data_IF_706336378878
#
_entry.id   IF_706336378878
#
_cell.length_a   1.000
_cell.length_b   1.000
_cell.length_c   1.000
_cell.angle_alpha   90.00
_cell.angle_beta   90.00
_cell.angle_gamma   90.00
#
_symmetry.space_group_name_H-M   'P 1'
#
loop_
_entity.id
_entity.type
_entity.pdbx_description
1 polymer ?
#
# COMPACT_ATOMS: atom_id res chain seq x y z
N UNK A 1 54.33 7.55 16.95
CA UNK A 1 53.27 7.12 15.50
C UNK A 1 52.81 5.70 16.16
N UNK A 2 51.34 5.97 16.12
CA UNK A 2 50.46 4.59 15.87
C UNK A 2 49.04 5.45 16.48
N UNK A 3 48.21 5.79 15.63
CA UNK A 3 46.92 5.98 15.70
C UNK A 3 46.68 5.01 15.83
N UNK A 4 45.47 4.63 17.09
CA UNK A 4 44.68 3.47 16.72
C UNK A 4 43.33 3.98 16.61
N UNK A 5 43.29 3.51 15.17
CA UNK A 5 41.58 3.54 14.48
C UNK A 5 40.46 2.97 14.84
N UNK A 6 40.33 3.48 15.80
CA UNK A 6 38.68 2.80 16.39
C UNK A 6 37.90 2.65 15.78
N UNK A 7 37.54 1.63 14.47
CA UNK A 7 36.37 1.00 13.52
C UNK A 7 35.13 1.22 14.44
N UNK A 8 34.61 2.22 14.92
CA UNK A 8 33.43 2.21 15.47
C UNK A 8 32.11 2.00 14.23
N UNK A 9 32.02 1.11 14.59
CA UNK A 9 30.99 0.26 13.43
C UNK A 9 29.71 1.28 14.07
N UNK A 10 29.42 2.13 13.39
CA UNK A 10 28.20 2.51 13.31
C UNK A 10 27.24 1.27 13.15
N UNK A 11 26.71 0.92 13.71
CA UNK A 11 25.32 0.41 14.00
C UNK A 11 24.18 1.43 13.62
N UNK A 12 24.14 1.47 12.26
CA UNK A 12 22.85 2.23 11.70
C UNK A 12 21.84 2.03 12.34
N UNK A 13 21.25 3.12 13.42
CA UNK A 13 20.26 3.20 14.20
C UNK A 13 19.63 2.48 12.83
N UNK A 14 18.65 1.68 12.57
CA UNK A 14 16.92 1.86 11.76
C UNK A 14 16.40 2.88 12.82
N UNK A 15 16.42 4.06 12.02
CA UNK A 15 15.56 5.19 12.10
C UNK A 15 14.35 4.41 11.57
N UNK A 16 13.81 3.76 12.59
CA UNK A 16 12.60 3.68 12.99
C UNK A 16 11.85 4.79 12.84
N UNK A 17 11.63 5.43 11.64
CA UNK A 17 10.94 6.43 11.06
C UNK A 17 9.38 6.69 11.86
N UNK A 18 9.26 7.77 12.66
CA UNK A 18 7.91 8.03 12.93
C UNK A 18 7.26 7.82 11.85
N UNK A 19 6.25 6.68 12.03
CA UNK A 19 5.02 6.56 11.24
C UNK A 19 3.73 7.89 11.23
N UNK A 20 4.61 8.80 9.87
CA UNK A 20 3.52 10.07 9.76
C UNK A 20 2.46 9.22 9.76
N UNK A 21 1.47 9.72 10.75
CA UNK A 21 0.11 9.85 10.90
C UNK A 21 -0.21 11.01 9.65
N UNK A 22 -0.38 10.34 8.43
CA UNK A 22 -0.96 10.94 7.19
C UNK A 22 -2.19 10.54 7.84
N UNK A 23 -2.95 11.72 8.61
CA UNK A 23 -4.24 11.78 8.57
C UNK A 23 -4.97 11.64 7.28
N UNK A 24 -5.37 10.77 6.75
CA UNK A 24 -6.08 10.64 5.42
C UNK A 24 -7.23 11.39 5.68
N UNK A 25 -7.22 12.65 5.33
CA UNK A 25 -8.24 13.64 5.30
C UNK A 25 -9.49 13.42 4.59
N UNK A 26 -9.82 12.58 4.37
CA UNK A 26 -11.38 12.44 4.33
C UNK A 26 -12.05 14.09 4.62
N UNK A 27 -12.17 14.45 3.24
CA UNK A 27 -12.73 15.54 3.06
C UNK A 27 -14.12 14.81 2.92
N UNK A 28 -15.26 15.53 4.02
CA UNK A 28 -16.66 15.25 3.66
C UNK A 28 -16.88 15.52 2.58
N UNK A 29 -16.94 14.40 1.18
CA UNK A 29 -17.85 14.46 0.43
C UNK A 29 -19.20 15.21 0.87
N UNK A 30 -19.54 16.17 0.42
CA UNK A 30 -21.34 16.46 1.02
C UNK A 30 -22.05 15.72 0.02
N UNK A 31 -22.25 14.80 0.92
CA UNK A 31 -23.55 13.85 0.45
C UNK A 31 -24.68 14.90 -0.07
N UNK A 32 -24.70 15.34 -1.62
CA UNK A 32 -25.69 15.76 -1.84
C UNK A 32 -27.52 15.73 -1.26
N UNK A 33 -28.15 15.66 -0.46
CA UNK A 33 -29.66 15.42 -0.07
C UNK A 33 -29.99 15.04 -1.62
N UNK A 34 -30.82 13.92 -1.73
CA UNK A 34 -31.25 14.41 -3.44
C UNK A 34 -32.08 15.26 -3.26
N UNK A 35 -32.73 15.89 -3.75
CA UNK A 35 -33.78 16.93 -4.22
C UNK A 35 -35.67 15.89 -3.50
N UNK A 36 -36.07 16.33 -2.75
CA UNK A 36 -37.15 15.69 -2.30
C UNK A 36 -38.17 15.83 -3.06
N UNK A 37 -37.86 16.57 -4.26
CA UNK A 37 -39.42 16.51 -5.79
C UNK A 37 -38.80 16.05 -6.58
N UNK A 38 -39.11 15.32 -6.87
CA UNK A 38 -39.27 14.71 -8.60
C UNK A 38 -38.59 15.79 -9.34
N UNK A 39 -37.93 15.20 -10.01
CA UNK A 39 -37.08 16.38 -11.28
C UNK A 39 -38.36 16.98 -12.46
N UNK A 40 -38.54 18.11 -12.30
CA UNK A 40 -39.81 18.99 -13.03
C UNK A 40 -39.41 18.88 -14.50
N UNK A 41 -38.16 18.48 -15.09
CA UNK A 41 -37.79 18.59 -16.47
C UNK A 41 -36.80 17.01 -16.76
N UNK A 42 -36.95 16.84 -18.26
CA UNK A 42 -35.99 16.07 -18.61
C UNK A 42 -34.42 16.36 -18.21
N UNK A 43 -34.40 17.67 -18.25
CA UNK A 43 -32.83 18.00 -18.85
C UNK A 43 -32.42 18.12 -16.96
N UNK A 44 -33.19 18.39 -16.08
CA UNK A 44 -32.91 18.26 -14.74
C UNK A 44 -32.28 16.93 -13.79
N UNK A 45 -33.60 15.92 -14.88
CA UNK A 45 -33.37 14.07 -14.50
C UNK A 45 -31.66 14.34 -15.40
N UNK A 46 -31.70 14.54 -16.51
CA UNK A 46 -30.63 13.81 -16.83
C UNK A 46 -29.13 14.48 -16.18
N UNK A 47 -29.31 15.73 -15.80
CA UNK A 47 -28.22 16.32 -14.85
C UNK A 47 -28.31 15.61 -13.65
N UNK A 48 -28.91 14.95 -13.01
CA UNK A 48 -29.02 14.44 -11.41
C UNK A 48 -28.65 12.71 -11.80
N UNK A 49 -28.77 12.32 -12.65
CA UNK A 49 -27.99 10.88 -13.31
C UNK A 49 -26.49 10.92 -13.35
N UNK A 50 -26.65 12.12 -14.35
CA UNK A 50 -24.76 12.16 -14.83
C UNK A 50 -24.18 12.77 -12.69
N UNK A 51 -24.76 13.50 -12.29
CA UNK A 51 -23.97 13.90 -11.17
C UNK A 51 -23.98 12.54 -10.21
N UNK A 52 -25.51 11.71 -10.14
CA UNK A 52 -24.97 10.38 -9.40
C UNK A 52 -23.81 9.51 -10.13
N UNK A 53 -23.80 9.44 -11.19
CA UNK A 53 -22.91 8.48 -11.80
C UNK A 53 -21.38 8.96 -11.66
N UNK A 54 -21.04 10.72 -11.39
CA UNK A 54 -19.75 10.88 -10.98
C UNK A 54 -20.03 10.66 -9.22
N UNK A 55 -20.58 10.77 -8.61
CA UNK A 55 -20.68 10.76 -7.03
C UNK A 55 -20.42 8.95 -6.76
N UNK A 56 -20.97 8.06 -7.61
CA UNK A 56 -20.13 6.97 -7.73
C UNK A 56 -19.05 6.64 -7.93
N UNK A 57 -18.58 7.03 -8.94
CA UNK A 57 -17.23 6.91 -9.53
C UNK A 57 -16.07 7.27 -8.29
N UNK A 58 -16.76 8.58 -8.05
CA UNK A 58 -15.75 9.12 -6.76
C UNK A 58 -15.87 8.80 -5.56
N UNK A 59 -16.51 7.79 -5.11
CA UNK A 59 -16.84 6.99 -3.68
C UNK A 59 -15.83 5.76 -3.86
N UNK A 60 -16.29 5.21 -5.20
CA UNK A 60 -15.63 3.46 -5.70
C UNK A 60 -14.00 3.96 -5.08
N UNK A 61 -13.70 4.81 -5.95
CA UNK A 61 -12.18 5.63 -5.52
C UNK A 61 -11.67 5.94 -4.33
N UNK A 62 -12.50 6.68 -3.49
CA UNK A 62 -12.53 6.28 -1.84
C UNK A 62 -12.64 5.41 -0.71
N UNK A 63 -13.54 4.48 -1.86
CA UNK A 63 -13.60 2.93 -0.88
C UNK A 63 -12.20 2.44 -1.27
N UNK A 64 -11.39 2.59 -2.31
CA UNK A 64 -10.38 1.29 -3.12
C UNK A 64 -9.22 2.13 -1.94
N UNK A 65 -9.06 3.67 -2.15
CA UNK A 65 -7.66 4.25 -1.30
C UNK A 65 -8.06 4.03 0.11
N UNK A 66 -9.23 3.88 1.05
CA UNK A 66 -9.70 3.83 2.04
C UNK A 66 -9.10 2.35 2.41
N UNK A 67 -9.22 1.11 1.60
CA UNK A 67 -8.84 -0.11 1.58
C UNK A 67 -7.18 -0.39 1.81
N UNK A 68 -6.53 0.49 0.74
CA UNK A 68 -5.23 0.24 1.06
C UNK A 68 -4.68 1.24 1.71
N UNK A 69 -5.52 2.33 2.49
CA UNK A 69 -4.75 2.76 3.65
C UNK A 69 -4.89 1.84 4.99
N UNK A 70 -6.54 1.09 4.86
CA UNK A 70 -6.43 0.41 6.02
C UNK A 70 -5.10 -1.19 6.26
N UNK A 71 -5.27 -1.33 4.86
CA UNK A 71 -3.86 -2.19 4.98
C UNK A 71 -2.47 -1.95 4.96
N UNK A 72 -2.12 -0.40 5.02
CA UNK A 72 -0.91 0.19 4.91
C UNK A 72 -0.97 0.28 6.48
N UNK A 73 -1.80 0.76 7.28
CA UNK A 73 -2.28 0.47 8.93
C UNK A 73 -1.61 -0.79 9.41
N UNK A 74 -2.51 -1.91 9.21
CA UNK A 74 -2.39 -3.38 9.57
C UNK A 74 -0.99 -3.83 9.05
N UNK A 75 -0.30 -3.14 7.78
CA UNK A 75 1.48 -3.64 8.26
C UNK A 75 2.01 -3.23 9.21
N UNK A 76 1.73 -1.57 8.95
CA UNK A 76 2.51 -0.67 10.25
C UNK A 76 2.68 -1.77 11.70
N UNK A 77 1.56 -1.79 12.08
CA UNK A 77 1.01 -2.90 13.07
C UNK A 77 2.13 -3.92 13.40
N UNK A 78 1.78 -4.82 12.14
CA UNK A 78 2.46 -5.92 12.12
C UNK A 78 3.94 -5.51 12.07
N UNK A 79 4.49 -5.15 11.81
CA UNK A 79 5.83 -4.01 11.78
C UNK A 79 6.89 -3.99 13.04
N UNK A 80 5.42 -3.46 13.86
CA UNK A 80 5.69 -2.94 15.00
C UNK A 80 5.65 -4.26 15.96
N UNK A 81 4.97 -5.28 15.84
CA UNK A 81 4.67 -5.94 16.54
C UNK A 81 6.19 -6.72 16.73
N UNK A 82 6.75 -7.08 14.84
CA UNK A 82 7.69 -7.88 14.84
C UNK A 82 9.14 -6.98 15.99
N UNK A 83 8.98 -5.88 15.95
CA UNK A 83 10.24 -5.05 16.63
C UNK A 83 10.08 -5.03 18.17
N UNK A 84 9.18 -5.42 18.75
CA UNK A 84 8.87 -5.39 19.99
C UNK A 84 9.18 -6.81 20.66
N UNK A 85 9.01 -7.83 19.59
CA UNK A 85 9.28 -9.56 19.76
C UNK A 85 10.96 -9.67 19.54
N UNK A 86 11.25 -8.47 18.74
CA UNK A 86 13.00 -8.26 18.47
C UNK A 86 13.55 -8.21 19.88
N UNK A 87 13.10 -7.11 20.37
CA UNK A 87 13.10 -6.68 21.36
C UNK A 87 13.48 -7.55 22.89
N UNK A 88 12.06 -8.35 22.95
CA UNK A 88 11.74 -8.95 23.73
C UNK A 88 12.89 -10.29 24.06
N UNK A 89 13.18 -10.82 23.21
CA UNK A 89 14.10 -11.58 22.86
C UNK A 89 15.18 -11.38 22.95
N UNK A 90 15.85 -10.21 22.81
CA UNK A 90 17.08 -10.03 23.39
C UNK A 90 17.36 -9.92 24.77
N UNK A 91 16.15 -9.23 25.61
CA UNK A 91 16.04 -8.78 27.34
C UNK A 91 16.23 -10.51 27.77
N UNK A 92 15.43 -11.58 26.99
CA UNK A 92 15.55 -12.93 27.41
C UNK A 92 16.54 -13.75 27.37
N UNK A 93 18.04 -13.66 26.70
CA UNK A 93 18.97 -13.37 26.89
C UNK A 93 20.15 -12.98 27.54
N UNK A 94 19.51 -11.91 28.16
CA UNK A 94 20.29 -11.06 29.25
C UNK A 94 19.25 -11.37 30.44
N UNK A 95 18.36 -12.14 30.87
CA UNK A 95 17.70 -12.41 32.37
C UNK A 95 18.25 -13.49 33.01
N UNK A 96 19.16 -14.18 32.29
CA UNK A 96 19.83 -15.29 33.03
C UNK A 96 21.32 -14.51 33.56
N UNK A 97 21.47 -13.72 33.21
CA UNK A 97 23.41 -13.10 33.57
C UNK A 97 22.56 -12.04 34.46
N UNK A 98 21.64 -11.44 34.80
CA UNK A 98 21.53 -10.41 35.30
C UNK A 98 20.27 -11.26 36.50
N UNK A 99 19.90 -12.44 36.78
CA UNK A 99 19.98 -13.14 37.69
C UNK A 99 20.98 -14.05 38.45
N UNK A 100 21.85 -14.54 37.76
CA UNK A 100 23.24 -14.82 38.08
C UNK A 100 24.05 -13.89 38.80
N UNK A 101 23.87 -12.24 38.53
CA UNK A 101 24.52 -11.45 39.10
C UNK A 101 23.40 -11.10 40.47
N UNK A 102 22.56 -10.79 40.75
CA UNK A 102 21.85 -10.88 41.91
C UNK A 102 21.95 -11.82 42.91
N UNK A 103 21.76 -13.12 41.94
CA UNK A 103 22.16 -14.05 43.01
C UNK A 103 23.41 -14.25 43.89
N UNK A 104 24.76 -14.26 43.22
CA UNK A 104 25.84 -13.90 43.16
C UNK A 104 26.39 -12.73 44.13
N UNK A 105 25.49 -11.56 44.41
CA UNK A 105 25.35 -10.84 45.03
C UNK A 105 25.09 -10.94 45.74
N UNK A 106 24.08 -11.52 46.16
CA UNK A 106 22.99 -11.78 47.51
C UNK A 106 23.95 -12.93 48.01
N UNK A 107 24.54 -14.31 47.71
CA UNK A 107 24.37 -15.29 48.21
C UNK A 107 26.02 -15.30 48.81
N UNK A 108 27.20 -15.48 48.22
CA UNK A 108 28.16 -15.42 48.16
C UNK A 108 29.39 -15.33 48.11
N UNK A 109 29.83 -14.09 48.14
CA UNK A 109 30.77 -13.51 47.60
C UNK A 109 31.50 -12.69 49.22
N UNK A 110 30.86 -12.28 50.11
CA UNK A 110 31.75 -11.42 51.31
C UNK A 110 32.88 -11.99 51.63
N UNK A 111 32.80 -13.14 51.63
CA UNK A 111 33.95 -14.17 52.77
C UNK A 111 34.76 -14.62 51.63
N UNK A 112 34.82 -14.83 50.57
CA UNK A 112 35.88 -15.03 49.54
C UNK A 112 36.50 -13.66 48.93
N UNK A 113 35.59 -12.50 48.71
CA UNK A 113 36.72 -11.66 48.43
C UNK A 113 37.74 -10.47 49.32
N UNK A 114 37.01 -10.93 50.88
CA UNK A 114 37.83 -10.61 51.78
C UNK A 114 39.32 -11.62 52.15
N UNK A 115 39.39 -12.77 51.49
CA UNK A 115 39.96 -13.92 51.39
C UNK A 115 41.30 -13.47 50.23
N UNK A 116 40.15 -13.50 49.02
CA UNK A 116 41.45 -13.06 48.02
C UNK A 116 42.09 -11.72 47.97
N UNK A 117 41.61 -10.53 48.69
CA UNK A 117 41.96 -9.35 49.00
C UNK A 117 43.46 -9.39 50.22
N UNK A 118 43.21 -10.22 51.06
CA UNK A 118 44.51 -10.54 51.43
C UNK A 118 45.75 -11.22 50.95
N UNK A 119 45.30 -12.09 49.89
CA UNK A 119 46.11 -12.68 49.37
C UNK A 119 46.58 -12.47 47.50
N UNK A 120 46.28 -10.81 47.01
CA UNK A 120 46.36 -10.03 46.36
C UNK A 120 47.90 -9.41 46.78
N UNK A 121 48.75 -9.66 45.39
CA UNK A 121 50.20 -9.23 45.57
C UNK A 121 50.47 -7.67 45.69
N UNK A 122 49.57 -7.57 44.90
CA UNK A 122 49.35 -5.96 44.02
C UNK A 122 48.20 -4.98 44.45
N UNK A 123 47.93 -3.59 45.13
CA UNK A 123 47.06 -3.12 44.82
C UNK A 123 46.64 -2.43 43.20
N UNK A 124 47.43 -2.35 42.30
CA UNK A 124 47.29 -1.82 41.15
C UNK A 124 46.13 -3.28 40.22
N UNK A 125 46.32 -4.39 40.58
CA UNK A 125 45.31 -5.28 40.11
C UNK A 125 44.42 -5.20 40.39
N UNK A 126 43.76 -5.02 41.51
CA UNK A 126 42.33 -4.75 42.77
C UNK A 126 41.89 -3.58 41.69
N UNK A 127 42.64 -2.45 41.33
CA UNK A 127 42.22 -1.19 40.55
C UNK A 127 41.95 -1.35 39.24
N UNK A 128 42.72 -2.05 38.44
CA UNK A 128 42.01 -2.65 37.38
C UNK A 128 41.11 -3.87 37.06
N UNK A 129 40.69 -4.67 38.33
CA UNK A 129 39.95 -5.12 38.28
C UNK A 129 38.44 -4.63 38.87
N UNK A 130 38.44 -3.32 39.60
CA UNK A 130 37.36 -2.53 39.55
C UNK A 130 36.88 -1.92 38.66
N UNK A 131 37.78 -1.42 37.80
CA UNK A 131 37.53 -0.25 36.59
C UNK A 131 36.89 -1.13 35.60
N UNK A 132 37.16 -2.14 35.48
CA UNK A 132 36.62 -3.14 34.74
C UNK A 132 34.92 -3.58 34.66
N UNK A 133 35.27 -4.12 36.30
CA UNK A 133 33.85 -4.29 36.70
C UNK A 133 32.91 -3.73 36.66
N UNK A 134 33.42 -1.88 36.87
CA UNK A 134 33.02 -0.85 36.53
C UNK A 134 32.04 -0.37 35.28
N UNK A 135 33.16 -0.60 33.82
CA UNK A 135 32.96 -0.74 32.86
C UNK A 135 31.90 -1.63 32.12
N UNK A 136 31.76 -2.54 32.96
CA UNK A 136 30.78 -3.55 32.55
C UNK A 136 29.46 -3.62 33.18
N UNK A 137 29.44 -2.48 34.27
CA UNK A 137 28.23 -2.10 34.79
C UNK A 137 27.31 -1.63 34.30
N UNK A 138 28.16 -0.45 33.97
CA UNK A 138 27.83 0.94 33.03
C UNK A 138 27.14 0.30 31.69
N UNK A 139 28.09 -0.76 30.93
CA UNK A 139 27.53 -1.18 29.55
C UNK A 139 26.43 -1.74 29.66
N UNK A 140 26.07 -2.60 30.92
CA UNK A 140 24.89 -3.38 31.07
C UNK A 140 23.86 -2.35 31.40
N UNK A 141 23.87 -1.77 32.54
CA UNK A 141 22.79 -0.65 32.29
C UNK A 141 22.37 0.28 31.10
N UNK A 142 23.69 0.52 30.80
CA UNK A 142 23.20 0.85 29.13
C UNK A 142 22.59 0.38 28.21
N UNK A 143 22.87 -1.11 28.07
CA UNK A 143 22.12 -2.26 26.95
C UNK A 143 20.93 -2.36 28.27
N UNK A 144 20.43 -2.22 29.25
CA UNK A 144 18.83 -2.33 30.08
C UNK A 144 18.08 -0.93 29.43
N UNK A 145 19.14 0.20 29.75
CA UNK A 145 18.18 1.16 29.28
C UNK A 145 17.29 1.54 27.47
N UNK A 146 18.77 1.23 27.13
CA UNK A 146 18.21 1.43 25.67
C UNK A 146 17.29 -0.19 25.36
N UNK A 147 16.91 -0.94 25.74
CA UNK A 147 15.71 -2.22 25.29
C UNK A 147 14.64 -1.85 26.10
N UNK A 148 14.68 -1.54 27.33
CA UNK A 148 13.06 -0.63 28.01
C UNK A 148 13.17 0.38 27.00
N UNK A 149 13.55 1.20 26.77
CA UNK A 149 13.37 2.29 25.72
C UNK A 149 13.12 1.63 24.08
N UNK A 150 13.25 0.72 23.71
CA UNK A 150 13.08 0.43 22.86
C UNK A 150 11.15 -0.90 22.66
N UNK A 151 11.32 -1.45 23.94
CA UNK A 151 10.02 -1.68 24.55
C UNK A 151 8.94 -0.69 24.32
N UNK A 152 9.35 -0.05 25.09
CA UNK A 152 8.19 1.48 24.94
C UNK A 152 7.72 1.92 23.96
N UNK A 153 8.85 2.26 22.86
CA UNK A 153 9.11 2.46 21.34
C UNK A 153 7.73 1.89 20.49
N UNK A 154 8.36 0.46 20.76
CA UNK A 154 7.74 -0.60 20.28
C UNK A 154 5.50 -0.50 20.56
N UNK A 155 5.66 -0.46 22.18
CA UNK A 155 4.48 -0.44 22.79
C UNK A 155 3.26 0.55 22.12
N UNK A 156 3.73 1.73 22.36
CA UNK A 156 3.51 3.25 21.83
C UNK A 156 3.47 2.89 19.93
N UNK A 157 4.41 2.40 19.23
CA UNK A 157 4.22 1.96 17.87
C UNK A 157 2.98 1.22 17.57
N UNK A 158 2.66 0.31 18.16
CA UNK A 158 1.19 -0.79 18.20
C UNK A 158 0.51 0.14 18.58
N UNK A 159 -0.12 0.41 19.78
CA UNK A 159 -1.23 1.00 20.04
C UNK A 159 -1.45 2.01 19.18
N UNK A 160 -0.69 3.47 18.50
CA UNK A 160 -0.59 4.48 17.85
C UNK A 160 -1.46 3.78 16.26
N UNK A 161 -0.65 2.36 15.50
CA UNK A 161 -0.95 1.61 14.32
C UNK A 161 -2.60 1.22 14.57
N UNK A 162 -2.73 0.09 16.04
CA UNK A 162 -3.88 -0.23 16.22
C UNK A 162 -5.15 0.79 16.43
N UNK A 163 -4.62 2.54 16.78
CA UNK A 163 -5.84 3.56 16.57
C UNK A 163 -6.10 3.67 15.29
N UNK A 164 -4.87 4.00 14.83
CA UNK A 164 -5.23 4.32 12.84
C UNK A 164 -6.32 3.12 12.17
N UNK A 165 -5.44 2.19 12.64
CA UNK A 165 -6.53 0.65 12.05
C UNK A 165 -7.53 1.34 11.93
N UNK A 166 -8.17 1.34 13.13
CA UNK A 166 -9.91 1.68 14.08
C UNK A 166 -10.20 2.33 13.23
N UNK A 167 -9.43 3.80 12.81
CA UNK A 167 -10.43 4.98 12.25
C UNK A 167 -10.41 4.64 11.09
N UNK A 168 -9.05 4.19 10.35
CA UNK A 168 -10.19 3.57 8.88
C UNK A 168 -10.79 2.96 8.85
N UNK A 169 -10.75 1.48 9.31
CA UNK A 169 -12.09 0.95 9.81
C UNK A 169 -13.41 1.51 9.86
N UNK A 170 -13.41 2.39 10.22
CA UNK A 170 -14.61 3.46 10.94
C UNK A 170 -15.12 4.00 9.93
N UNK A 171 -14.25 4.84 8.78
CA UNK A 171 -14.28 5.53 7.44
C UNK A 171 -14.49 4.68 6.46
N UNK A 172 -14.47 3.27 5.93
CA UNK A 172 -14.76 2.23 5.25
C UNK A 172 -15.73 1.83 5.20
N UNK A 173 -16.65 1.73 6.82
CA UNK A 173 -17.52 1.66 7.00
C UNK A 173 -18.66 2.97 6.69
N UNK A 174 -18.10 4.04 6.90
CA UNK A 174 -19.06 4.73 6.57
C UNK A 174 -19.39 5.35 5.55
N UNK A 175 -18.28 4.87 4.65
CA UNK A 175 -18.13 4.75 3.00
C UNK A 175 -18.72 3.92 2.39
N UNK A 176 -19.08 2.63 3.12
CA UNK A 176 -19.99 1.59 2.16
C UNK A 176 -21.49 1.95 2.77
N UNK A 177 -21.77 2.74 4.15
CA UNK A 177 -23.18 3.27 4.07
C UNK A 177 -23.15 4.04 3.39
N UNK A 178 -22.81 4.98 2.74
CA UNK A 178 -22.73 6.42 1.73
C UNK A 178 -23.39 5.90 0.39
N UNK A 179 -22.13 4.30 -0.26
CA UNK A 179 -22.35 3.70 -1.27
C UNK A 179 -23.42 2.73 -1.29
N UNK A 180 -24.16 2.39 -0.42
CA UNK A 180 -25.66 2.23 -0.08
C UNK A 180 -27.04 2.69 -0.26
N UNK A 181 -26.68 3.80 0.22
CA UNK A 181 -27.53 4.85 0.62
C UNK A 181 -27.74 5.51 -1.18
N UNK A 182 -26.61 5.49 -1.96
CA UNK A 182 -26.37 6.63 -3.18
C UNK A 182 -26.93 4.81 -4.30
N UNK A 183 -26.92 3.84 -4.06
CA UNK A 183 -27.39 2.49 -4.63
C UNK A 183 -28.87 2.62 -4.77
N UNK A 184 -29.53 2.86 -3.36
CA UNK A 184 -30.96 2.65 -3.31
C UNK A 184 -31.88 3.88 -3.94
N UNK A 185 -30.64 5.35 -3.88
CA UNK A 185 -31.24 6.39 -4.61
C UNK A 185 -31.40 6.33 -5.66
N UNK A 186 -30.07 5.50 -6.74
CA UNK A 186 -30.23 5.20 -8.12
C UNK A 186 -31.37 4.16 -8.79
N UNK A 187 -31.45 2.69 -7.59
CA UNK A 187 -32.95 2.01 -7.99
C UNK A 187 -34.02 2.50 -7.75
N UNK A 188 -34.16 4.05 -7.07
CA UNK A 188 -35.44 4.35 -6.61
C UNK A 188 -35.62 5.69 -8.19
N UNK A 189 -34.50 5.85 -8.47
CA UNK A 189 -34.72 7.00 -9.71
C UNK A 189 -35.19 5.60 -11.53
N UNK A 190 -34.19 4.56 -10.99
CA UNK A 190 -34.60 3.65 -12.11
C UNK A 190 -36.07 3.43 -12.03
N UNK A 191 -36.61 3.19 -11.37
CA UNK A 191 -38.14 2.39 -11.04
C UNK A 191 -38.85 3.54 -11.20
N UNK A 192 -38.80 4.80 -10.81
CA UNK A 192 -39.42 6.52 -11.14
C UNK A 192 -39.27 6.61 -13.21
N UNK A 193 -38.18 6.18 -13.54
CA UNK A 193 -38.09 6.28 -14.72
C UNK A 193 -38.57 5.28 -14.99
N UNK A 194 -38.96 3.93 -15.44
CA UNK A 194 -39.63 2.82 -15.65
C UNK A 194 -41.01 2.90 -15.77
N UNK A 195 -41.46 3.82 -14.58
CA UNK A 195 -43.17 4.42 -14.66
C UNK A 195 -43.37 5.35 -15.82
N UNK A 196 -42.34 5.93 -16.23
CA UNK A 196 -42.36 7.11 -17.47
C UNK A 196 -43.21 6.63 -18.51
N UNK A 197 -43.88 6.85 -19.08
CA UNK A 197 -44.41 6.71 -20.70
C UNK A 197 -43.14 6.74 -21.88
N UNK A 198 -43.04 5.61 -22.92
CA UNK A 198 -41.98 5.88 -23.95
C UNK A 198 -41.49 7.43 -24.35
N UNK A 199 -42.91 7.73 -24.08
CA UNK A 199 -42.16 9.60 -25.07
C UNK A 199 -41.94 10.07 -23.78
N UNK A 200 -41.93 10.02 -22.74
CA UNK A 200 -41.26 11.11 -21.39
C UNK A 200 -39.68 10.18 -21.68
N UNK A 201 -39.90 9.02 -21.22
CA UNK A 201 -38.55 8.57 -21.39
C UNK A 201 -37.45 9.23 -22.69
N UNK A 202 -38.01 9.02 -23.71
CA UNK A 202 -37.61 9.86 -24.95
C UNK A 202 -36.73 10.86 -24.67
N UNK A 203 -37.89 11.66 -24.22
CA UNK A 203 -37.29 13.01 -23.29
C UNK A 203 -36.17 13.08 -22.63
N UNK A 204 -36.20 12.46 -21.66
CA UNK A 204 -35.38 12.20 -20.68
C UNK A 204 -33.88 11.88 -21.32
N UNK A 205 -33.97 10.67 -22.13
CA UNK A 205 -33.17 9.69 -22.79
C UNK A 205 -32.01 10.91 -24.06
N UNK A 206 -32.83 11.27 -24.85
CA UNK A 206 -32.49 12.81 -24.85
C UNK A 206 -31.96 14.08 -25.00
N UNK A 207 -32.35 13.87 -23.49
CA UNK A 207 -31.54 15.22 -23.11
C UNK A 207 -30.30 15.00 -22.36
N UNK A 208 -30.00 13.55 -21.88
CA UNK A 208 -29.19 12.95 -21.29
C UNK A 208 -27.81 12.78 -22.49
N UNK A 209 -28.16 11.92 -23.36
CA UNK A 209 -27.52 11.83 -24.58
C UNK A 209 -27.28 12.57 -25.52
N UNK A 210 -27.98 13.24 -25.55
CA UNK A 210 -28.17 13.78 -26.42
C UNK A 210 -29.37 13.50 -27.77
N UNK A 211 -29.55 14.35 -28.88
CA UNK A 211 -30.20 13.50 -30.02
C UNK A 211 -29.71 12.46 -30.50
N UNK A 212 -30.28 11.00 -30.79
CA UNK A 212 -30.14 9.98 -31.39
C UNK A 212 -29.25 10.46 -33.00
N UNK A 213 -28.05 10.18 -33.17
CA UNK A 213 -27.95 10.49 -34.77
C UNK A 213 -28.23 9.63 -35.36
N UNK A 214 -28.88 9.76 -36.55
CA UNK A 214 -29.27 8.99 -37.75
C UNK A 214 -28.67 8.59 -38.16
N UNK A 215 -28.57 7.15 -38.33
CA UNK A 215 -27.03 6.11 -38.68
C UNK A 215 -26.82 6.76 -40.66
N UNK A 216 -25.54 7.15 -40.60
CA UNK A 216 -25.39 7.77 -42.01
C UNK A 216 -25.99 7.01 -43.03
N UNK A 217 -26.69 6.56 -43.77
CA UNK A 217 -27.54 5.73 -44.92
C UNK A 217 -26.31 5.23 -45.76
N UNK A 218 -26.32 4.34 -45.86
CA UNK A 218 -24.87 3.55 -46.88
C UNK A 218 -25.38 4.49 -48.47
N UNK A 219 -24.07 5.07 -48.50
CA UNK A 219 -24.46 5.92 -49.65
C UNK A 219 -24.02 4.38 -50.80
N UNK A 220 -25.05 4.82 -51.86
CA UNK A 220 -25.16 3.43 -53.07
C UNK A 220 -23.66 4.07 -53.50
N UNK A 221 -23.16 2.41 -53.53
CA UNK A 221 -21.92 2.09 -54.13
C UNK A 221 -22.20 2.56 -55.62
N UNK A 222 -20.88 4.03 -55.84
CA UNK A 222 -20.95 4.20 -57.27
C UNK A 222 -21.01 3.13 -58.02
N UNK A 223 -21.83 3.29 -59.66
CA UNK A 223 -21.78 2.29 -60.72
C UNK A 223 -20.22 1.66 -60.61
N UNK A 224 -20.76 0.68 -60.37
CA UNK A 224 -18.50 -0.09 -61.37
C UNK A 224 -18.27 0.73 -62.70
N UNK A 225 -16.92 1.31 -62.43
CA UNK A 225 -16.57 1.18 -64.00
C UNK A 225 -16.60 0.05 -64.42
N UNK A 226 -16.24 -0.12 -65.94
CA UNK A 226 -16.01 -1.25 -66.74
C UNK A 226 -14.65 -1.87 -65.99
N UNK A 227 -14.32 -3.20 -66.12
CA UNK A 227 -13.15 -3.78 -66.09
C UNK A 227 -12.27 -2.97 -67.26
N UNK A 228 -10.72 -2.60 -66.85
CA UNK A 228 -9.88 -2.46 -67.61
C UNK A 228 -9.66 -3.53 -67.74
N UNK A 229 -9.32 -3.85 -69.07
CA UNK A 229 -8.48 -4.93 -69.47
C UNK A 229 -6.95 -5.37 -69.09
N UNK A 230 -6.97 -6.41 -68.99
CA UNK A 230 -5.73 -6.83 -68.35
C UNK A 230 -4.55 -6.77 -69.49
N UNK A 231 -3.31 -6.44 -68.55
CA UNK A 231 -1.73 -5.90 -69.24
C UNK A 231 -1.08 -7.49 -69.93
N UNK A 232 -1.53 -6.04 -71.30
CA UNK A 232 -0.42 -7.77 -72.01
C UNK A 232 0.54 -8.68 -71.43
N UNK A 233 0.52 -9.66 -71.98
CA UNK A 233 1.80 -10.75 -70.99
C UNK A 233 3.47 -9.50 -71.88
N UNK A 234 4.12 -9.69 -70.67
CA UNK A 234 5.46 -8.96 -71.08
C UNK A 234 5.84 -10.13 -72.01
N UNK A 235 6.60 -9.98 -73.21
CA UNK A 235 7.32 -10.86 -73.86
C UNK A 235 8.93 -10.85 -73.53
N UNK A 236 9.25 -12.41 -72.57
CA UNK A 236 10.61 -12.96 -72.21
C UNK A 236 11.28 -13.03 -73.30
N UNK A 237 12.38 -11.63 -73.08
CA UNK A 237 13.83 -11.66 -73.60
C UNK A 237 14.41 -12.28 -73.24
N UNK A 238 14.82 -13.49 -73.96
CA UNK A 238 15.89 -14.68 -73.85
C UNK A 238 17.30 -13.35 -73.80
N UNK A 239 18.09 -13.82 -72.33
CA UNK A 239 19.52 -13.42 -72.42
C UNK A 239 19.58 -12.31 -70.85
N UNK A 240 20.15 -13.28 -69.90
CA UNK A 240 21.24 -13.05 -68.97
C UNK A 240 21.02 -13.63 -67.75
N UNK A 241 21.81 -14.80 -67.19
CA UNK A 241 22.17 -15.33 -66.40
C UNK A 241 22.46 -14.53 -65.19
N UNK A 242 21.39 -14.72 -64.03
CA UNK A 242 22.03 -14.12 -62.75
C UNK A 242 20.58 -14.31 -61.88
N UNK A 243 20.81 -15.75 -60.55
CA UNK A 243 19.93 -16.25 -59.93
C UNK A 243 19.68 -15.26 -59.06
N UNK A 244 18.38 -15.16 -58.70
CA UNK A 244 18.07 -14.58 -57.62
C UNK A 244 16.87 -15.88 -56.97
N UNK A 245 17.87 -16.21 -55.29
CA UNK A 245 17.34 -17.75 -54.56
C UNK A 245 16.00 -16.50 -54.12
N UNK A 246 14.96 -17.49 -54.15
CA UNK A 246 13.39 -17.39 -53.36
C UNK A 246 13.65 -17.14 -51.42
N UNK A 247 13.26 -16.21 -50.89
CA UNK A 247 13.50 -16.28 -49.59
C UNK A 247 11.58 -16.72 -49.00
N UNK A 248 11.60 -18.07 -48.74
CA UNK A 248 9.66 -18.11 -47.64
C UNK A 248 9.87 -17.47 -46.75
N UNK A 249 8.80 -17.23 -46.36
CA UNK A 249 8.26 -16.69 -44.74
C UNK A 249 8.04 -18.15 -44.11
N UNK A 250 9.13 -18.07 -42.68
CA UNK A 250 8.97 -18.40 -41.93
C UNK A 250 7.77 -18.31 -40.69
N UNK A 251 6.77 -19.73 -40.59
CA UNK A 251 6.16 -19.53 -39.38
C UNK A 251 6.98 -20.52 -38.25
N UNK A 252 6.70 -19.71 -37.21
CA UNK A 252 7.25 -19.88 -35.99
C UNK A 252 6.27 -20.05 -34.75
N UNK A 253 5.32 -20.71 -34.58
CA UNK A 253 4.69 -20.80 -32.75
C UNK A 253 5.55 -21.19 -32.14
N UNK A 254 4.83 -20.38 -30.71
CA UNK A 254 5.46 -20.78 -29.57
C UNK A 254 4.44 -20.53 -28.47
N UNK A 255 3.76 -21.33 -27.74
CA UNK A 255 4.86 -21.98 -26.54
C UNK A 255 4.47 -21.82 -25.24
N UNK A 256 3.19 -21.77 -24.27
CA UNK A 256 3.57 -22.60 -23.59
C UNK A 256 4.05 -21.52 -21.79
N UNK A 257 3.30 -22.14 -20.94
CA UNK A 257 3.87 -21.97 -19.78
C UNK A 257 3.55 -21.21 -18.67
N UNK A 258 2.63 -20.81 -17.48
CA UNK A 258 2.40 -21.15 -16.64
C UNK A 258 3.36 -21.16 -15.36
N UNK A 259 2.58 -19.95 -14.26
CA UNK A 259 2.92 -20.59 -13.03
C UNK A 259 2.07 -20.22 -12.09
#
# INVERSE_FOLDING_TARGET
MLRNRTSGRRWSGAVVAAAGLTAVLLTPVPAGAAPADPPATAAEAAELVEQTAQQLTALDEQVHQAELAVAAQQQAAADADAAADAAEALLAQYAPVIRGIAQNGYTGSTQSRVAAFLGSESADDLVAQMTLLDLLADHTDGVLTEVSAAQARAEQARADADAAAAQADAALGALHEQQVQVQEQAERYEADFERLTAAEQARVTTALAGPVLEAPRPRSPPPRLPARPPPSPCRRRSDSSATPTCGAPRGRTASTARA
#
